data_IF_448165873194
#
_entry.id   IF_448165873194
#
_cell.length_a   1.000
_cell.length_b   1.000
_cell.length_c   1.000
_cell.angle_alpha   90.00
_cell.angle_beta   90.00
_cell.angle_gamma   90.00
#
_symmetry.space_group_name_H-M   'P 1'
#
loop_
_entity.id
_entity.type
_entity.pdbx_description
1 polymer ?
#
# COMPACT_ATOMS: atom_id res chain seq x y z
N UNK A 1 9.57 6.04 -23.67
CA UNK A 1 9.03 4.75 -24.17
C UNK A 1 9.19 4.08 -22.36
N UNK A 2 7.01 3.79 -21.98
CA UNK A 2 7.54 3.11 -21.03
C UNK A 2 7.73 1.74 -21.26
N UNK A 3 8.50 1.05 -20.43
CA UNK A 3 9.17 -0.48 -20.49
C UNK A 3 7.74 -1.45 -20.09
N UNK A 4 6.80 -1.60 -21.03
CA UNK A 4 5.95 -2.39 -20.32
C UNK A 4 6.57 -4.11 -20.47
N UNK A 5 7.34 -4.67 -21.17
CA UNK A 5 7.66 -6.00 -21.22
C UNK A 5 8.35 -6.07 -19.62
N UNK A 6 9.25 -4.94 -19.03
CA UNK A 6 9.95 -5.30 -18.00
C UNK A 6 8.83 -5.42 -16.96
N UNK A 7 8.09 -4.82 -16.82
CA UNK A 7 6.89 -5.19 -15.49
C UNK A 7 6.15 -6.39 -15.95
N UNK A 8 5.77 -6.83 -16.97
CA UNK A 8 5.41 -7.81 -17.12
C UNK A 8 6.29 -8.86 -16.27
N UNK A 9 7.58 -8.79 -17.14
CA UNK A 9 8.32 -10.08 -16.51
C UNK A 9 8.41 -9.83 -15.11
N UNK A 10 8.68 -8.61 -14.39
CA UNK A 10 8.45 -8.74 -13.07
C UNK A 10 7.70 -8.97 -12.04
N UNK A 11 6.44 -8.61 -12.70
CA UNK A 11 5.10 -9.09 -12.18
C UNK A 11 5.25 -10.76 -12.34
N UNK A 12 5.32 -11.80 -13.24
CA UNK A 12 5.27 -12.29 -14.18
C UNK A 12 6.30 -13.72 -13.22
N UNK A 13 7.51 -12.61 -12.93
CA UNK A 13 8.55 -13.45 -11.51
C UNK A 13 8.16 -13.47 -10.29
N UNK A 14 7.68 -12.47 -10.08
CA UNK A 14 7.06 -12.29 -8.34
C UNK A 14 5.69 -13.43 -8.13
N UNK A 15 4.93 -12.86 -9.05
CA UNK A 15 3.66 -14.43 -9.26
C UNK A 15 4.13 -15.80 -8.90
N UNK A 16 5.73 -16.07 -9.75
CA UNK A 16 5.94 -17.40 -10.03
C UNK A 16 6.49 -17.73 -8.62
N UNK A 17 7.84 -16.93 -8.09
CA UNK A 17 7.96 -16.87 -6.56
C UNK A 17 7.50 -17.50 -5.88
N UNK A 18 6.11 -16.58 -5.81
CA UNK A 18 4.75 -16.66 -4.56
C UNK A 18 4.63 -18.48 -4.55
N UNK A 19 4.02 -18.93 -5.92
CA UNK A 19 3.46 -19.98 -5.92
C UNK A 19 4.80 -21.32 -5.61
N UNK A 20 5.77 -21.04 -6.10
CA UNK A 20 7.06 -21.94 -5.61
C UNK A 20 7.26 -21.59 -4.21
N UNK A 21 6.68 -20.48 -3.71
CA UNK A 21 7.58 -20.10 -1.99
C UNK A 21 6.57 -20.76 -1.29
N UNK A 22 5.20 -20.78 -1.97
CA UNK A 22 3.92 -21.78 -1.48
C UNK A 22 3.99 -23.20 -1.38
N UNK A 23 4.18 -22.99 -2.49
CA UNK A 23 4.03 -24.56 -2.83
C UNK A 23 5.36 -25.57 -1.81
N UNK A 24 6.40 -25.09 -1.56
CA UNK A 24 7.54 -25.62 -0.80
C UNK A 24 7.06 -25.67 0.47
N UNK A 25 6.20 -24.56 0.69
CA UNK A 25 5.75 -25.00 2.20
C UNK A 25 4.79 -25.82 2.52
N UNK A 26 3.90 -26.45 1.46
CA UNK A 26 2.64 -26.98 1.67
C UNK A 26 3.54 -28.09 1.51
N UNK A 27 4.38 -28.45 0.58
CA UNK A 27 5.10 -29.64 1.09
C UNK A 27 5.62 -29.98 2.58
N UNK A 28 6.26 -29.10 2.79
CA UNK A 28 6.88 -29.31 4.09
C UNK A 28 5.95 -29.62 5.36
N UNK A 29 4.76 -28.39 4.99
CA UNK A 29 3.46 -29.35 5.53
C UNK A 29 2.95 -30.57 5.93
N UNK A 30 2.64 -31.04 4.56
CA UNK A 30 2.18 -32.12 4.00
C UNK A 30 3.88 -33.86 4.82
N UNK A 31 4.86 -33.01 4.77
CA UNK A 31 5.45 -33.62 5.23
C UNK A 31 5.83 -34.47 6.88
N UNK A 32 5.48 -33.17 7.54
CA UNK A 32 5.40 -32.91 9.01
C UNK A 32 3.78 -33.56 9.11
N UNK A 33 2.87 -33.38 8.52
CA UNK A 33 1.34 -34.04 8.83
C UNK A 33 1.96 -35.69 8.92
N UNK A 34 2.27 -35.94 7.82
CA UNK A 34 2.73 -37.47 7.58
C UNK A 34 3.69 -37.89 8.08
N UNK A 35 4.47 -37.34 9.04
CA UNK A 35 5.37 -37.52 9.59
C UNK A 35 4.73 -37.58 11.65
N UNK A 36 3.30 -36.87 11.57
CA UNK A 36 3.03 -37.18 12.62
C UNK A 36 3.09 -36.19 14.30
N UNK A 37 3.91 -34.99 13.43
CA UNK A 37 4.55 -33.99 14.14
C UNK A 37 4.09 -32.72 14.07
N UNK A 38 2.99 -32.36 13.51
CA UNK A 38 2.40 -31.36 12.67
C UNK A 38 0.83 -30.70 13.94
N UNK A 39 1.52 -30.31 14.99
CA UNK A 39 0.86 -29.92 16.52
C UNK A 39 0.33 -28.06 16.04
N UNK A 40 -0.58 -27.80 16.47
CA UNK A 40 -1.28 -26.54 16.99
C UNK A 40 -0.01 -25.64 16.73
N UNK A 41 1.16 -25.46 17.20
CA UNK A 41 2.40 -24.65 17.42
C UNK A 41 2.53 -24.38 16.00
N UNK A 42 3.00 -25.79 15.05
CA UNK A 42 2.94 -25.71 13.61
C UNK A 42 2.12 -25.02 12.71
N UNK A 43 0.68 -24.97 13.21
CA UNK A 43 -0.53 -24.01 12.42
C UNK A 43 -0.02 -23.31 12.96
N UNK A 44 0.21 -22.44 13.87
CA UNK A 44 0.40 -20.93 13.85
C UNK A 44 1.73 -20.45 13.17
N UNK A 45 2.63 -21.33 13.18
CA UNK A 45 4.31 -20.83 12.66
C UNK A 45 3.41 -20.72 11.14
N UNK A 46 2.96 -22.16 10.55
CA UNK A 46 2.74 -21.63 8.98
C UNK A 46 1.63 -20.53 8.62
N UNK A 47 0.57 -20.24 9.46
CA UNK A 47 0.43 -19.29 9.13
C UNK A 47 0.80 -18.16 9.17
N UNK A 48 1.54 -18.02 10.01
CA UNK A 48 2.60 -16.60 10.07
C UNK A 48 3.43 -16.40 9.01
N UNK A 49 3.62 -17.94 8.71
CA UNK A 49 4.57 -17.67 7.85
C UNK A 49 4.32 -17.66 6.13
N UNK A 50 2.64 -18.22 5.75
CA UNK A 50 2.05 -17.53 4.68
C UNK A 50 1.50 -15.76 4.86
N UNK A 51 1.27 -15.56 5.99
CA UNK A 51 1.07 -14.16 6.14
C UNK A 51 2.62 -13.18 6.06
N UNK A 52 3.77 -13.58 6.11
CA UNK A 52 4.84 -12.78 5.86
C UNK A 52 5.17 -12.89 4.52
N UNK A 53 4.66 -14.31 4.10
CA UNK A 53 5.18 -14.44 2.58
C UNK A 53 4.32 -13.06 1.79
N UNK A 54 2.87 -13.49 2.17
CA UNK A 54 1.85 -12.12 1.17
C UNK A 54 2.22 -10.91 1.56
N UNK A 55 2.20 -10.48 2.61
CA UNK A 55 2.90 -9.21 3.06
C UNK A 55 4.20 -8.69 2.25
N UNK A 56 5.14 -9.64 2.25
CA UNK A 56 6.60 -9.30 1.35
C UNK A 56 6.02 -9.42 -0.38
N UNK A 57 5.41 -10.40 -0.72
CA UNK A 57 4.58 -10.64 -2.04
C UNK A 57 3.90 -9.15 -2.43
N UNK A 58 3.18 -8.32 -1.63
CA UNK A 58 2.43 -7.42 -1.45
C UNK A 58 3.35 -5.81 -1.73
N UNK A 59 4.27 -6.26 -0.98
CA UNK A 59 5.22 -4.90 -0.90
C UNK A 59 5.66 -5.01 -2.04
N UNK A 60 6.05 -6.25 -2.45
CA UNK A 60 7.23 -6.76 -3.83
C UNK A 60 6.39 -5.90 -4.91
N UNK A 61 4.79 -6.51 -5.06
CA UNK A 61 3.74 -6.11 -6.32
C UNK A 61 3.36 -4.31 -6.01
N UNK A 62 3.74 -3.84 -4.66
CA UNK A 62 3.16 -2.65 -4.17
C UNK A 62 4.26 -1.46 -4.86
N UNK A 63 5.80 -1.97 -4.84
CA UNK A 63 7.01 -1.54 -5.65
C UNK A 63 7.10 -1.45 -6.71
N UNK A 64 6.62 -3.08 -8.03
CA UNK A 64 6.55 -3.25 -8.53
C UNK A 64 5.07 -2.52 -9.83
N UNK A 65 4.24 -1.90 -9.23
CA UNK A 65 3.13 -1.22 -9.56
C UNK A 65 3.49 0.48 -9.06
N UNK A 66 4.23 0.93 -8.19
CA UNK A 66 4.65 2.21 -7.81
C UNK A 66 5.66 1.99 -9.32
N UNK A 67 6.64 1.76 -9.81
CA UNK A 67 7.72 1.22 -10.48
C UNK A 67 7.10 1.56 -11.84
N UNK A 68 5.51 1.21 -12.05
CA UNK A 68 5.31 1.35 -13.66
C UNK A 68 4.39 2.22 -13.74
N UNK A 69 3.91 2.81 -12.77
CA UNK A 69 3.07 4.01 -13.06
C UNK A 69 4.31 5.39 -12.67
N UNK A 70 5.41 5.06 -12.55
CA UNK A 70 6.49 6.53 -11.96
C UNK A 70 7.85 5.49 -12.38
N UNK A 71 8.33 6.26 -13.53
CA UNK A 71 9.74 6.47 -14.00
C UNK A 71 10.84 6.07 -12.47
N UNK A 72 11.44 5.37 -12.74
CA UNK A 72 12.82 5.59 -11.74
C UNK A 72 13.20 6.49 -11.36
N UNK A 73 12.93 7.46 -10.73
CA UNK A 73 13.67 8.73 -10.35
C UNK A 73 13.46 8.48 -9.00
N UNK A 74 14.59 7.93 -8.23
CA UNK A 74 14.96 8.73 -6.81
C UNK A 74 14.35 10.19 -6.10
N UNK A 75 13.31 10.61 -6.80
CA UNK A 75 13.01 11.58 -5.75
C UNK A 75 12.57 11.59 -4.25
N UNK A 76 13.42 12.36 -3.91
CA UNK A 76 12.90 12.21 -2.45
C UNK A 76 11.43 12.72 -2.39
N UNK A 77 10.67 11.37 -1.38
CA UNK A 77 9.21 11.95 -1.13
C UNK A 77 9.48 12.40 0.13
N UNK A 78 8.85 13.65 0.02
CA UNK A 78 8.88 14.38 1.04
C UNK A 78 7.55 13.71 1.70
N UNK A 79 7.38 13.56 2.97
CA UNK A 79 6.24 13.09 4.04
C UNK A 79 6.21 13.61 4.88
N UNK A 80 4.63 13.63 4.99
CA UNK A 80 3.71 14.90 5.98
C UNK A 80 3.93 14.23 8.01
N UNK A 81 3.51 14.27 8.38
CA UNK A 81 3.58 13.85 9.75
C UNK A 81 2.07 13.22 9.29
N UNK A 82 1.94 11.77 10.27
CA UNK A 82 1.58 11.02 10.66
C UNK A 82 -0.20 11.15 10.44
N UNK A 83 -1.07 11.40 9.77
CA UNK A 83 -2.66 11.64 9.97
C UNK A 83 -3.46 10.68 10.25
N UNK A 84 -4.20 10.77 11.75
CA UNK A 84 -4.83 9.63 12.40
C UNK A 84 -5.62 9.64 11.95
N UNK A 85 -6.69 8.42 11.83
CA UNK A 85 -7.79 7.96 11.53
C UNK A 85 -8.39 6.58 12.18
N UNK A 86 -9.77 7.25 12.01
CA UNK A 86 -10.60 6.75 13.28
C UNK A 86 -10.31 4.37 12.72
N UNK A 87 -9.79 3.77 13.26
CA UNK A 87 -9.55 1.88 13.01
C UNK A 87 -10.95 1.32 12.48
N UNK A 88 -10.49 0.65 11.14
CA UNK A 88 -11.96 0.02 11.05
C UNK A 88 -11.30 -1.57 11.59
N UNK A 89 -12.18 -2.38 11.77
CA UNK A 89 -12.10 -3.73 12.42
C UNK A 89 -12.32 -4.78 11.58
N UNK A 90 -13.21 -3.89 10.32
CA UNK A 90 -13.93 -5.09 9.31
C UNK A 90 -13.52 -5.47 8.41
N UNK A 91 -12.56 -4.29 7.65
CA UNK A 91 -12.27 -4.11 6.38
C UNK A 91 -11.11 -3.11 6.06
N UNK A 92 -10.28 -3.65 5.02
CA UNK A 92 -8.86 -2.69 4.48
C UNK A 92 -9.65 -1.61 3.74
N UNK A 93 -8.97 -0.25 3.56
CA UNK A 93 -9.33 1.13 3.09
C UNK A 93 -8.10 1.46 1.89
N UNK A 94 -8.98 1.86 1.07
CA UNK A 94 -7.82 2.00 -0.37
C UNK A 94 -8.01 3.74 -0.26
N UNK A 95 -6.65 4.24 0.11
CA UNK A 95 -6.45 6.04 0.07
C UNK A 95 -6.73 6.57 -1.07
N UNK A 96 -7.57 7.46 -1.40
CA UNK A 96 -7.15 8.07 -2.85
C UNK A 96 -8.03 9.63 -2.60
N UNK A 97 -7.24 10.57 -3.47
CA UNK A 97 -7.28 11.84 -3.34
C UNK A 97 -8.66 12.43 -3.48
N UNK A 98 -9.54 12.33 -2.69
CA UNK A 98 -11.08 13.31 -2.69
C UNK A 98 -11.23 14.46 -3.14
N UNK A 99 -10.39 15.84 -2.45
CA UNK A 99 -10.64 17.21 -3.04
C UNK A 99 -8.54 17.22 -3.47
N UNK A 100 -8.51 18.24 -4.51
CA UNK A 100 -7.15 18.91 -4.74
C UNK A 100 -6.12 19.11 -3.75
N UNK A 101 -5.05 19.17 -3.28
CA UNK A 101 -4.42 19.70 -2.25
C UNK A 101 -3.55 21.31 -2.38
N UNK A 102 -4.44 22.29 -2.13
CA UNK A 102 -4.43 23.41 -2.29
C UNK A 102 -3.23 24.04 -1.29
N UNK A 103 -2.66 25.09 -0.99
CA UNK A 103 -1.61 25.98 -0.36
C UNK A 103 -2.30 26.78 0.08
N UNK A 104 -2.20 26.71 1.58
CA UNK A 104 -2.68 28.19 2.20
C UNK A 104 -2.07 29.15 2.29
N UNK A 105 -2.85 30.35 1.77
CA UNK A 105 -2.44 31.75 1.74
C UNK A 105 -2.02 31.85 0.41
N UNK A 106 -2.22 30.52 -0.91
CA UNK A 106 -2.03 30.67 -2.49
C UNK A 106 -2.90 29.87 -2.81
N UNK A 107 -4.04 29.80 -3.44
CA UNK A 107 -5.10 28.89 -3.44
C UNK A 107 -4.95 28.73 -4.89
N UNK A 108 -4.52 29.04 -5.70
CA UNK A 108 -3.87 28.55 -7.00
C UNK A 108 -2.99 27.60 -7.04
N UNK A 109 -1.87 27.64 -6.21
CA UNK A 109 -1.22 26.77 -5.72
C UNK A 109 -1.60 25.30 -5.58
N UNK A 110 -1.60 24.61 -6.79
CA UNK A 110 -2.25 23.10 -6.21
C UNK A 110 -1.64 22.00 -6.47
N UNK A 111 -1.95 21.07 -5.38
CA UNK A 111 -0.80 19.55 -5.77
C UNK A 111 -2.02 18.37 -6.37
N UNK A 112 -0.95 18.38 -7.89
CA UNK A 112 -2.20 17.42 -8.51
C UNK A 112 -2.29 16.07 -7.68
N UNK A 113 -3.75 15.42 -7.95
CA UNK A 113 -3.45 13.58 -7.09
C UNK A 113 -2.11 13.06 -7.79
N UNK A 114 -1.77 12.98 -9.12
CA UNK A 114 -0.95 12.44 -9.77
C UNK A 114 0.72 12.03 -8.92
N UNK A 115 0.89 13.51 -8.04
CA UNK A 115 1.87 13.36 -7.88
C UNK A 115 1.89 13.45 -6.10
N UNK A 116 0.78 13.67 -5.51
CA UNK A 116 0.02 12.64 -3.78
C UNK A 116 0.64 10.73 -4.20
N UNK A 117 1.42 10.57 -2.92
CA UNK A 117 1.36 9.01 -2.63
C UNK A 117 1.08 9.47 -1.07
N UNK A 118 0.34 8.30 -0.80
CA UNK A 118 -0.17 7.50 0.33
C UNK A 118 0.45 6.42 0.82
N UNK A 119 0.91 6.96 2.57
CA UNK A 119 2.06 5.69 3.09
C UNK A 119 1.24 5.45 4.31
N UNK A 120 0.65 4.12 4.42
CA UNK A 120 0.68 3.27 3.23
C UNK A 120 -0.46 3.57 2.54
N UNK A 121 -0.44 3.30 1.14
CA UNK A 121 -1.86 3.20 0.41
C UNK A 121 -3.11 2.58 0.70
N UNK A 122 -2.80 1.56 1.28
CA UNK A 122 -4.10 0.72 1.93
C UNK A 122 -4.08 0.50 3.32
N UNK A 123 -4.90 1.11 4.22
CA UNK A 123 -4.55 1.03 5.56
C UNK A 123 -5.11 -0.51 5.23
N UNK A 124 -4.94 -1.21 6.30
CA UNK A 124 -5.50 -2.80 6.67
C UNK A 124 -6.20 -2.41 7.88
N UNK A 125 -6.80 -3.61 8.30
CA UNK A 125 -7.60 -3.49 9.48
C UNK A 125 -6.86 -3.09 10.88
N UNK A 126 -7.67 -2.51 11.66
CA UNK A 126 -7.44 -1.93 12.61
C UNK A 126 -5.80 -0.76 12.22
N UNK A 127 -5.74 -0.40 11.16
CA UNK A 127 -4.54 0.41 10.87
C UNK A 127 -5.24 2.05 11.27
N UNK A 128 -4.66 2.89 12.11
CA UNK A 128 -5.10 4.28 12.56
C UNK A 128 -4.68 5.43 11.91
N UNK A 129 -3.21 4.81 10.91
CA UNK A 129 -2.51 6.40 10.81
C UNK A 129 -2.03 5.86 9.38
N UNK A 130 -1.79 6.98 8.30
CA UNK A 130 -0.93 7.14 7.42
C UNK A 130 -0.34 8.59 7.41
N UNK A 131 0.77 8.72 6.21
CA UNK A 131 1.02 9.58 5.55
C UNK A 131 0.76 10.10 4.49
N UNK A 132 1.11 11.40 4.44
CA UNK A 132 0.83 12.13 2.77
C UNK A 132 2.31 12.44 1.55
N UNK A 133 2.24 12.04 0.97
CA UNK A 133 3.83 12.45 0.53
C UNK A 133 3.71 13.01 -0.98
N UNK A 134 4.43 13.82 -1.10
CA UNK A 134 5.02 14.40 -3.11
C UNK A 134 5.80 14.03 -3.35
N UNK A 135 5.64 13.58 -4.67
CA UNK A 135 6.53 13.19 -5.28
C UNK A 135 6.91 14.24 -6.37
N UNK A 136 8.36 14.94 -6.65
CA UNK A 136 9.08 15.47 -7.40
C UNK A 136 9.45 16.78 -6.88
N UNK A 137 10.48 17.53 -7.73
CA UNK A 137 11.40 18.35 -6.98
C UNK A 137 10.92 20.05 -6.98
N UNK A 138 9.26 20.57 -7.73
CA UNK A 138 9.04 21.39 -7.77
C UNK A 138 8.15 21.93 -7.15
N UNK A 139 7.84 21.33 -6.25
CA UNK A 139 6.36 22.01 -4.84
C UNK A 139 7.67 22.79 -4.02
N UNK A 140 6.74 23.77 -3.46
CA UNK A 140 7.44 24.55 -2.91
C UNK A 140 7.24 24.39 -1.39
N UNK A 141 7.84 24.28 -0.06
CA UNK A 141 7.27 23.61 1.02
C UNK A 141 6.67 24.59 1.47
N UNK A 142 5.25 24.55 2.45
CA UNK A 142 4.29 25.13 3.03
C UNK A 142 3.25 24.06 3.24
N UNK A 143 1.96 24.87 4.25
CA UNK A 143 0.97 24.09 4.50
C UNK A 143 0.12 23.77 3.60
N UNK A 144 -0.27 22.51 3.29
CA UNK A 144 -1.71 22.42 2.17
C UNK A 144 -2.90 21.87 2.84
N UNK A 145 -4.03 22.42 2.07
CA UNK A 145 -4.78 21.14 2.70
C UNK A 145 -5.92 21.20 1.53
N UNK A 146 -6.24 19.66 1.98
CA UNK A 146 -7.15 18.80 0.66
C UNK A 146 -7.78 17.59 1.29
N UNK A 147 -8.22 16.89 0.94
CA UNK A 147 -9.21 16.11 1.13
C UNK A 147 -8.85 14.47 1.08
N UNK A 148 -8.68 13.13 1.70
CA UNK A 148 -8.83 12.05 1.43
C UNK A 148 -9.67 11.45 1.01
N UNK A 149 -10.28 10.55 0.44
CA UNK A 149 -11.09 9.31 0.46
C UNK A 149 -10.50 8.62 1.23
N UNK A 150 -10.89 7.80 1.97
CA UNK A 150 -11.19 6.04 2.20
C UNK A 150 -12.00 5.41 1.87
N UNK A 151 -12.08 4.35 0.95
CA UNK A 151 -12.80 3.36 0.28
C UNK A 151 -12.65 1.97 0.87
N UNK A 152 -13.58 1.33 1.66
CA UNK A 152 -13.45 0.16 1.81
C UNK A 152 -14.73 -0.50 0.80
N UNK A 153 -14.39 -1.83 0.87
CA UNK A 153 -15.07 -3.10 0.06
C UNK A 153 -15.19 -4.13 0.39
N UNK A 154 -16.49 -4.64 1.14
CA UNK A 154 -16.95 -5.23 2.29
C UNK A 154 -17.86 -6.15 1.34
N UNK A 155 -18.21 -7.29 1.36
CA UNK A 155 -19.34 -8.35 0.45
C UNK A 155 -20.07 -7.27 -0.47
N UNK A 156 -19.12 -7.05 -1.48
CA UNK A 156 -19.36 -6.33 -2.82
C UNK A 156 -19.70 -5.23 -2.88
N UNK A 157 -19.80 -4.51 -1.13
CA UNK A 157 -20.57 -3.08 -1.09
C UNK A 157 -19.42 -2.23 -0.37
N UNK A 158 -19.43 -1.19 -1.39
CA UNK A 158 -18.08 0.11 -1.09
C UNK A 158 -18.85 1.19 -0.53
N UNK A 159 -18.20 1.40 1.15
CA UNK A 159 -18.02 2.84 1.34
C UNK A 159 -17.02 3.44 1.54
N UNK A 160 -17.45 4.84 1.60
CA UNK A 160 -16.52 5.77 1.19
C UNK A 160 -16.99 6.92 2.55
N UNK A 161 -15.62 7.01 2.84
CA UNK A 161 -15.44 8.31 3.99
C UNK A 161 -14.62 9.36 3.23
N UNK A 162 -14.44 10.72 3.49
CA UNK A 162 -14.01 11.65 3.23
C UNK A 162 -13.83 12.48 4.17
N UNK A 163 -12.26 12.50 4.24
CA UNK A 163 -11.91 13.55 5.53
C UNK A 163 -10.75 14.85 4.89
N UNK A 164 -10.84 15.89 5.62
CA UNK A 164 -10.00 16.76 5.34
C UNK A 164 -8.71 16.83 5.65
N UNK A 165 -7.68 16.94 5.63
CA UNK A 165 -6.39 17.09 5.55
C UNK A 165 -5.35 17.91 5.43
N UNK A 166 -4.76 18.07 6.96
CA UNK A 166 -3.53 19.64 6.45
C UNK A 166 -2.29 18.37 6.67
N UNK A 167 -1.33 19.04 6.01
CA UNK A 167 -0.51 18.85 5.98
C UNK A 167 0.88 19.77 5.54
N UNK A 168 1.80 19.93 6.12
CA UNK A 168 2.86 19.96 5.89
C UNK A 168 4.11 19.43 5.17
N UNK A 169 4.47 19.84 4.05
CA UNK A 169 5.53 19.31 2.82
C UNK A 169 6.26 20.44 2.61
#
# INVERSE_FOLDING_TARGET
>A
MTDAAGWITQYATTSQRLVNETGKLMQQVDHQIRNGTYGSEQVAKTANQLLNLAITTSLEWSQAVFSFWSPPTTDAVELSEFIEVEPDSDCERVLSVAKPFRRLGAESDVIGAQSLVFVPGILRVHAARFRVGIKGQNYYSGTYRGSVRLTSVRDGVSRRHEMDVTVDL
#
